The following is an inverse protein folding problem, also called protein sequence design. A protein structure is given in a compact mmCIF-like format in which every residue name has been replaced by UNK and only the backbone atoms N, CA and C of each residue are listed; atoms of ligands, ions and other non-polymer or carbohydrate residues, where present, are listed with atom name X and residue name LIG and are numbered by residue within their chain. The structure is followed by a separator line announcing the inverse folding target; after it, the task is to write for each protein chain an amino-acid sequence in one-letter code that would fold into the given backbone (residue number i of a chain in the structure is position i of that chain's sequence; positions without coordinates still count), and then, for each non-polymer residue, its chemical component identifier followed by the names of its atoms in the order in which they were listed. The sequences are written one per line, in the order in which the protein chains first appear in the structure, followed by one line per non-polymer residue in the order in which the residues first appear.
data_IF_013360618342
#
_entry.id   IF_013360618342
#
_cell.length_a   1.000
_cell.length_b   1.000
_cell.length_c   1.000
_cell.angle_alpha   90.00
_cell.angle_beta   90.00
_cell.angle_gamma   90.00
#
_symmetry.space_group_name_H-M   'P 1'
#
loop_
_entity.id
_entity.type
_entity.pdbx_description
1 polymer ?
#
# COMPACT_ATOMS: atom_id res chain seq x y z
N UNK A 1 26.67 2.13 -32.00
CA UNK A 1 26.18 3.39 -31.90
C UNK A 1 24.34 3.04 -31.62
N UNK A 2 24.03 2.96 -29.95
CA UNK A 2 22.85 2.80 -29.82
C UNK A 2 21.97 4.09 -30.48
N UNK A 3 20.94 3.82 -31.27
CA UNK A 3 20.01 4.02 -31.72
C UNK A 3 19.14 4.99 -30.46
N UNK A 4 19.29 6.47 -30.50
CA UNK A 4 18.21 7.21 -29.92
C UNK A 4 16.98 7.31 -29.88
N UNK A 5 15.59 6.22 -29.17
CA UNK A 5 14.70 6.53 -29.41
C UNK A 5 13.60 7.19 -28.89
N UNK A 6 13.97 8.17 -28.94
CA UNK A 6 13.55 9.67 -28.44
C UNK A 6 13.12 10.57 -27.18
N UNK A 7 13.08 11.84 -27.44
CA UNK A 7 12.67 12.47 -26.21
C UNK A 7 10.88 12.18 -25.66
N UNK A 8 10.93 11.65 -24.36
CA UNK A 8 9.44 11.51 -24.26
C UNK A 8 9.72 11.82 -22.57
N UNK A 9 8.50 13.03 -22.20
CA UNK A 9 7.83 13.75 -21.50
C UNK A 9 6.63 13.94 -21.11
N UNK A 10 5.73 13.98 -20.13
CA UNK A 10 4.50 14.87 -20.07
C UNK A 10 4.73 15.91 -19.50
N UNK A 11 5.52 16.33 -19.55
CA UNK A 11 5.93 17.71 -18.48
C UNK A 11 6.65 18.53 -19.53
N UNK A 12 7.19 18.47 -20.61
CA UNK A 12 7.24 19.23 -21.88
C UNK A 12 9.11 19.29 -21.60
N UNK A 13 9.54 18.80 -20.48
CA UNK A 13 11.25 18.98 -20.53
C UNK A 13 11.24 17.91 -21.51
N UNK A 14 12.53 17.62 -22.54
CA UNK A 14 13.11 17.09 -23.07
C UNK A 14 13.85 15.98 -22.47
N UNK A 15 13.80 14.83 -22.38
CA UNK A 15 14.52 13.47 -21.49
C UNK A 15 15.10 13.45 -22.04
N UNK A 16 16.23 12.48 -21.98
CA UNK A 16 16.92 11.46 -23.24
C UNK A 16 16.80 10.15 -22.64
N UNK A 17 15.95 9.64 -23.51
CA UNK A 17 15.40 8.07 -23.25
C UNK A 17 16.36 7.17 -23.91
N UNK A 18 16.36 6.07 -23.44
CA UNK A 18 17.46 5.03 -24.12
C UNK A 18 16.47 3.69 -23.34
N UNK A 19 16.16 2.54 -24.01
CA UNK A 19 16.51 1.45 -23.72
C UNK A 19 17.88 0.15 -23.68
N UNK A 20 18.05 0.34 -22.55
CA UNK A 20 19.15 -0.37 -22.37
C UNK A 20 19.22 -2.00 -22.70
N UNK A 21 18.26 -2.68 -22.47
CA UNK A 21 18.07 -4.08 -22.95
C UNK A 21 18.46 -4.05 -24.57
N UNK A 22 17.62 -2.85 -25.50
CA UNK A 22 17.63 -3.11 -26.88
C UNK A 22 19.15 -2.77 -27.37
N UNK A 23 19.93 -1.77 -27.06
CA UNK A 23 21.09 -1.06 -26.45
C UNK A 23 22.20 -1.72 -26.19
N UNK A 24 22.03 -2.63 -25.91
CA UNK A 24 23.44 -3.16 -24.49
C UNK A 24 23.68 -4.37 -25.53
N UNK A 25 21.71 -5.06 -25.62
CA UNK A 25 21.93 -6.84 -25.85
C UNK A 25 22.85 -7.10 -26.93
N UNK A 26 23.35 -6.55 -28.24
CA UNK A 26 24.37 -6.94 -28.90
C UNK A 26 25.67 -6.72 -28.87
N UNK A 27 26.00 -5.96 -27.29
CA UNK A 27 27.45 -5.50 -27.27
C UNK A 27 27.61 -6.48 -26.07
N UNK A 28 26.52 -6.80 -25.01
CA UNK A 28 26.89 -7.72 -23.54
C UNK A 28 26.06 -8.87 -23.84
N UNK A 29 26.54 -9.77 -23.00
CA UNK A 29 25.71 -10.68 -22.64
C UNK A 29 25.42 -10.56 -20.88
N UNK A 30 23.85 -11.04 -20.87
CA UNK A 30 23.60 -10.67 -19.55
C UNK A 30 24.14 -12.20 -18.60
N UNK A 31 24.68 -12.23 -18.01
CA UNK A 31 24.97 -13.11 -17.76
C UNK A 31 24.19 -13.48 -16.20
N UNK A 32 23.53 -14.95 -15.69
CA UNK A 32 23.17 -14.85 -14.70
C UNK A 32 23.78 -15.13 -13.78
N UNK A 33 23.89 -14.26 -12.46
CA UNK A 33 24.30 -14.30 -11.17
C UNK A 33 23.39 -14.86 -10.51
N UNK A 34 23.96 -16.29 -9.54
CA UNK A 34 22.97 -16.81 -8.75
C UNK A 34 23.25 -16.48 -6.97
N UNK A 35 24.13 -15.30 -6.87
CA UNK A 35 24.32 -14.60 -5.75
C UNK A 35 23.22 -14.53 -4.67
N UNK A 36 23.20 -14.81 -3.62
CA UNK A 36 22.32 -14.80 -2.94
C UNK A 36 21.48 -13.61 -2.58
N UNK A 37 22.85 -12.64 -2.45
CA UNK A 37 21.86 -11.07 -2.87
C UNK A 37 21.19 -10.24 -3.53
N UNK A 38 21.56 -11.18 -4.87
CA UNK A 38 20.76 -11.16 -6.36
C UNK A 38 19.22 -11.89 -6.03
N UNK A 39 19.86 -13.54 -5.76
CA UNK A 39 18.34 -14.14 -5.87
C UNK A 39 17.41 -13.75 -4.71
N UNK A 40 17.75 -12.74 -3.45
CA UNK A 40 16.65 -12.42 -2.80
C UNK A 40 16.22 -11.48 -3.40
N UNK A 41 16.65 -10.41 -3.76
CA UNK A 41 16.00 -9.60 -4.49
C UNK A 41 15.15 -9.90 -5.46
N UNK A 42 14.59 -10.77 -5.96
CA UNK A 42 14.15 -11.19 -7.58
C UNK A 42 12.97 -11.75 -6.70
N UNK A 43 12.12 -11.21 -6.54
CA UNK A 43 10.39 -11.16 -5.71
C UNK A 43 9.33 -10.45 -6.39
N UNK A 44 8.29 -10.57 -6.54
CA UNK A 44 6.99 -10.21 -7.38
C UNK A 44 5.65 -10.02 -6.36
N UNK A 45 5.28 -8.83 -6.18
CA UNK A 45 3.78 -9.21 -5.44
C UNK A 45 3.36 -8.37 -6.36
N UNK A 46 1.87 -8.88 -6.49
CA UNK A 46 0.90 -8.81 -7.50
C UNK A 46 -0.61 -8.37 -6.47
N UNK A 47 -1.14 -7.50 -6.47
CA UNK A 47 -2.45 -6.59 -5.65
C UNK A 47 -3.43 -6.89 -6.96
N UNK A 48 -4.98 -7.19 -6.60
CA UNK A 48 -6.12 -7.22 -7.39
C UNK A 48 -7.23 -6.24 -6.36
N UNK A 49 -7.60 -5.36 -6.95
CA UNK A 49 -8.57 -5.04 -5.66
C UNK A 49 -9.84 -4.66 -6.52
N UNK A 50 -10.58 -5.70 -5.91
CA UNK A 50 -12.03 -4.67 -6.62
C UNK A 50 -13.16 -3.96 -5.39
N UNK A 51 -13.37 -3.24 -5.40
CA UNK A 51 -14.41 -2.32 -4.44
C UNK A 51 -15.87 -1.91 -4.93
N UNK A 52 -16.91 -2.29 -4.14
CA UNK A 52 -18.30 -1.44 -4.55
C UNK A 52 -18.43 -0.53 -3.43
N UNK A 53 -18.97 0.25 -4.23
CA UNK A 53 -19.74 1.25 -3.08
C UNK A 53 -21.25 1.72 -2.68
N UNK A 54 -21.95 1.97 -1.69
CA UNK A 54 -23.08 2.66 -1.80
C UNK A 54 -23.25 3.76 -0.90
N UNK A 55 -23.88 5.43 -1.31
CA UNK A 55 -23.68 6.04 -0.60
C UNK A 55 -24.92 7.14 -0.50
N UNK A 56 -25.74 7.01 0.50
CA UNK A 56 -26.39 7.89 0.54
C UNK A 56 -26.24 9.61 1.28
N UNK A 57 -27.12 10.88 0.47
CA UNK A 57 -26.77 11.98 0.89
C UNK A 57 -28.12 12.23 1.65
N UNK A 58 -27.68 12.64 3.39
CA UNK A 58 -28.73 13.17 3.97
C UNK A 58 -28.84 14.68 3.85
N UNK A 59 -30.05 15.17 3.49
CA UNK A 59 -30.97 16.97 3.91
C UNK A 59 -31.64 17.00 4.44
N UNK A 60 -32.07 17.35 6.07
CA UNK A 60 -33.18 17.13 6.44
C UNK A 60 -33.08 18.36 7.76
N UNK A 61 -34.11 18.74 8.23
CA UNK A 61 -34.30 19.81 8.93
C UNK A 61 -35.20 18.77 10.36
N UNK A 62 -34.26 18.93 11.63
CA UNK A 62 -35.27 18.29 12.29
C UNK A 62 -35.33 19.29 13.63
N UNK A 63 -36.16 19.68 13.94
CA UNK A 63 -36.80 20.66 15.10
C UNK A 63 -36.25 22.01 15.18
N UNK A 64 -35.86 22.14 13.69
CA UNK A 64 -35.44 23.41 13.03
C UNK A 64 -33.70 23.78 13.21
N UNK A 65 -33.45 22.47 13.04
CA UNK A 65 -31.87 22.35 13.02
C UNK A 65 -31.57 21.41 12.02
N UNK A 66 -30.73 22.47 10.66
CA UNK A 66 -30.40 21.88 9.27
C UNK A 66 -29.33 20.63 9.64
N UNK A 67 -29.93 19.48 9.13
CA UNK A 67 -28.85 18.03 9.68
C UNK A 67 -28.57 18.13 7.57
N UNK A 68 -27.37 17.94 7.95
CA UNK A 68 -27.02 17.46 6.41
C UNK A 68 -25.64 16.85 6.43
N UNK A 69 -25.39 15.74 5.39
CA UNK A 69 -24.20 14.61 5.78
C UNK A 69 -24.74 13.35 4.87
N UNK A 70 -24.08 12.68 4.75
CA UNK A 70 -23.95 11.45 4.30
C UNK A 70 -23.61 9.81 5.04
N UNK A 71 -24.35 9.11 4.55
CA UNK A 71 -23.88 7.55 5.04
C UNK A 71 -23.69 6.87 3.72
N UNK A 72 -22.15 5.83 4.55
CA UNK A 72 -22.16 5.10 3.03
C UNK A 72 -21.26 3.63 3.53
N UNK A 73 -21.41 2.84 2.75
CA UNK A 73 -20.43 1.31 2.69
C UNK A 73 -19.73 1.38 1.49
N UNK A 74 -18.19 0.72 2.02
CA UNK A 74 -17.67 0.17 0.98
C UNK A 74 -17.32 -0.76 0.97
N UNK A 75 -17.41 -1.77 -0.08
CA UNK A 75 -17.05 -3.51 0.26
C UNK A 75 -15.76 -3.75 -0.66
N UNK A 76 -15.06 -4.13 -0.09
CA UNK A 76 -13.35 -4.11 -0.98
C UNK A 76 -12.80 -5.64 -0.69
N UNK A 77 -12.65 -6.20 -2.11
CA UNK A 77 -12.19 -7.54 -1.93
C UNK A 77 -11.04 -7.51 -2.64
N UNK A 78 -9.54 -7.86 -1.74
CA UNK A 78 -8.67 -7.77 -2.26
C UNK A 78 -7.96 -9.09 -2.31
N UNK A 79 -7.28 -9.52 -3.73
CA UNK A 79 -6.50 -11.05 -3.78
C UNK A 79 -5.39 -10.25 -3.90
N UNK A 80 -4.02 -11.14 -3.43
CA UNK A 80 -3.24 -11.00 -3.45
C UNK A 80 -1.53 -12.01 -3.39
N UNK A 81 -1.01 -12.03 -4.34
CA UNK A 81 -0.06 -12.80 -4.59
C UNK A 81 1.32 -12.16 -4.44
N UNK A 82 2.09 -13.37 -4.00
CA UNK A 82 3.80 -12.79 -4.05
C UNK A 82 4.40 -14.07 -4.65
N UNK A 83 5.44 -13.90 -4.95
CA UNK A 83 6.39 -14.65 -5.56
C UNK A 83 7.70 -13.99 -5.16
N UNK A 84 8.89 -15.53 -5.48
CA UNK A 84 10.09 -14.86 -5.00
C UNK A 84 10.88 -16.44 -4.89
N UNK A 85 11.89 -16.76 -4.11
CA UNK A 85 13.27 -17.35 -4.53
C UNK A 85 13.09 -18.06 -2.78
N UNK A 86 13.36 -18.89 -2.37
CA UNK A 86 14.05 -19.37 -1.22
C UNK A 86 15.28 -19.72 -1.50
N UNK A 87 16.52 -19.18 -0.56
CA UNK A 87 17.58 -19.41 -1.00
C UNK A 87 18.22 -19.68 0.25
N UNK A 88 18.96 -20.82 0.41
CA UNK A 88 19.99 -21.29 1.37
C UNK A 88 21.09 -20.84 0.68
N UNK A 89 21.64 -19.80 1.63
CA UNK A 89 23.02 -19.57 1.73
C UNK A 89 24.26 -20.07 2.45
N UNK A 90 23.52 -21.41 2.92
CA UNK A 90 24.67 -22.15 3.25
C UNK A 90 25.17 -22.87 2.79
N UNK A 91 24.29 -23.34 1.68
CA UNK A 91 24.80 -23.91 0.38
C UNK A 91 25.84 -23.51 -0.67
N UNK A 92 25.58 -22.12 -0.64
CA UNK A 92 27.14 -21.89 -1.46
C UNK A 92 28.67 -22.26 -1.35
N UNK A 93 28.48 -22.82 -2.33
CA UNK A 93 29.61 -23.66 -2.14
C UNK A 93 30.81 -22.74 -3.26
N UNK A 94 32.18 -21.87 -2.02
CA UNK A 94 33.65 -22.06 -2.80
C UNK A 94 33.40 -21.02 -4.19
N UNK A 95 32.71 -19.66 -3.20
CA UNK A 95 32.59 -18.91 -3.98
C UNK A 95 31.15 -18.02 -4.54
N UNK A 96 30.78 -17.11 -4.10
CA UNK A 96 29.37 -16.78 -3.62
C UNK A 96 28.22 -16.95 -5.01
N UNK A 97 28.76 -17.48 -5.91
CA UNK A 97 27.64 -18.09 -7.08
C UNK A 97 26.97 -18.83 -7.66
N UNK A 98 27.13 -20.48 -6.39
CA UNK A 98 26.28 -21.55 -6.63
C UNK A 98 25.09 -21.95 -5.11
N UNK A 99 24.59 -20.96 -5.03
CA UNK A 99 23.60 -21.12 -4.27
C UNK A 99 22.79 -22.42 -4.21
N UNK A 100 21.83 -23.12 -3.52
CA UNK A 100 20.67 -23.65 -3.96
C UNK A 100 19.42 -22.85 -3.55
N UNK A 101 18.43 -22.56 -4.62
CA UNK A 101 17.31 -21.85 -4.86
C UNK A 101 16.36 -22.62 -5.15
N UNK A 102 15.01 -22.36 -4.69
CA UNK A 102 13.93 -23.12 -5.33
C UNK A 102 12.27 -21.76 -5.40
N UNK A 103 11.85 -21.91 -6.23
CA UNK A 103 10.40 -20.91 -6.50
C UNK A 103 9.70 -21.47 -5.46
N UNK A 104 8.82 -19.81 -4.98
CA UNK A 104 7.90 -19.87 -3.98
C UNK A 104 7.10 -19.30 -4.43
N UNK A 105 5.62 -19.40 -4.36
CA UNK A 105 4.47 -18.39 -4.53
C UNK A 105 3.55 -18.68 -3.49
N UNK A 106 3.00 -17.59 -3.03
CA UNK A 106 1.78 -17.89 -1.96
C UNK A 106 1.08 -16.56 -2.61
N UNK A 107 -0.20 -17.41 -1.99
CA UNK A 107 -1.62 -16.39 -2.58
C UNK A 107 -2.60 -16.54 -1.53
N UNK A 108 -3.63 -15.04 -1.19
CA UNK A 108 -4.16 -14.80 0.17
C UNK A 108 -4.87 -13.91 -0.34
N UNK A 109 -6.21 -14.08 0.13
CA UNK A 109 -7.86 -12.97 -0.40
C UNK A 109 -8.14 -12.56 0.76
N UNK A 110 -8.29 -11.47 1.20
CA UNK A 110 -9.38 -10.91 2.19
C UNK A 110 -10.52 -9.91 1.63
N UNK A 111 -11.33 -9.72 2.34
CA UNK A 111 -12.22 -8.62 2.46
C UNK A 111 -12.86 -8.04 3.43
N UNK A 112 -13.22 -6.78 3.21
CA UNK A 112 -13.18 -5.20 4.14
C UNK A 112 -14.77 -5.01 3.70
N UNK A 113 -15.40 -4.64 4.80
CA UNK A 113 -16.63 -4.10 4.90
C UNK A 113 -16.24 -2.18 5.78
N UNK A 114 -16.77 -1.41 4.89
CA UNK A 114 -15.92 -0.04 5.01
C UNK A 114 -17.22 0.80 5.35
N UNK A 115 -17.83 1.03 6.16
CA UNK A 115 -19.08 1.96 7.17
C UNK A 115 -18.51 3.04 7.08
N UNK A 116 -19.11 4.21 6.90
CA UNK A 116 -18.78 5.73 7.64
C UNK A 116 -19.96 6.38 7.29
N UNK A 117 -20.05 7.16 8.19
CA UNK A 117 -21.19 8.43 8.59
C UNK A 117 -20.41 9.82 8.66
N UNK A 118 -21.04 11.03 7.81
CA UNK A 118 -20.40 12.39 8.11
C UNK A 118 -21.93 13.39 8.28
N UNK A 119 -22.29 13.67 9.33
CA UNK A 119 -23.10 14.60 9.66
C UNK A 119 -22.73 15.84 9.98
N UNK A 120 -23.22 17.07 9.81
CA UNK A 120 -23.60 18.16 10.36
C UNK A 120 -24.55 18.65 10.44
N UNK A 121 -24.59 19.96 11.36
CA UNK A 121 -25.78 20.30 12.31
C UNK A 121 -25.40 21.50 12.59
N UNK A 122 -25.95 22.11 11.77
CA UNK A 122 -26.44 23.97 11.87
C UNK A 122 -27.30 24.29 12.83
N UNK A 123 -26.50 24.69 14.29
CA UNK A 123 -27.13 24.79 15.29
C UNK A 123 -27.73 26.52 15.45
N UNK A 124 -27.79 27.25 14.24
CA UNK A 124 -28.06 28.45 14.32
C UNK A 124 -26.51 29.39 14.56
N UNK A 125 -27.15 30.54 15.02
CA UNK A 125 -25.82 31.67 15.21
C UNK A 125 -24.99 31.75 14.86
N UNK A 126 -24.59 31.13 13.53
CA UNK A 126 -23.10 30.60 13.54
C UNK A 126 -22.08 29.43 13.52
N UNK A 127 -23.29 28.74 14.59
CA UNK A 127 -22.14 27.56 14.85
C UNK A 127 -22.58 26.36 14.15
N UNK A 128 -21.90 25.52 14.07
CA UNK A 128 -21.99 24.52 13.49
C UNK A 128 -21.35 23.15 14.36
N UNK A 129 -22.14 21.98 14.57
CA UNK A 129 -21.11 20.73 14.86
C UNK A 129 -21.06 19.49 14.06
N UNK A 130 -19.89 18.97 13.86
CA UNK A 130 -19.44 18.04 12.91
C UNK A 130 -19.35 16.91 13.28
N UNK A 131 -20.06 15.57 12.98
CA UNK A 131 -19.38 14.14 13.80
C UNK A 131 -19.29 13.25 12.31
N UNK A 132 -18.08 12.64 12.26
CA UNK A 132 -17.28 11.77 11.61
C UNK A 132 -17.54 10.23 11.73
N UNK A 133 -17.79 9.03 11.77
CA UNK A 133 -17.40 8.22 12.42
C UNK A 133 -17.23 7.26 10.96
N UNK A 134 -16.00 6.28 11.14
CA UNK A 134 -15.91 5.37 9.73
C UNK A 134 -14.91 4.48 10.30
N UNK A 135 -15.03 3.19 9.40
CA UNK A 135 -13.57 1.86 9.76
C UNK A 135 -13.10 2.12 8.22
N UNK A 136 -11.43 2.56 8.59
CA UNK A 136 -10.65 2.67 7.67
C UNK A 136 -9.35 1.65 7.85
N UNK A 137 -8.77 0.98 6.58
CA UNK A 137 -7.59 0.16 6.54
C UNK A 137 -6.85 0.99 5.40
N UNK A 138 -5.39 0.39 6.32
CA UNK A 138 -4.01 1.05 5.66
C UNK A 138 -3.51 -0.53 5.50
N UNK A 139 -2.84 -0.47 4.34
CA UNK A 139 -2.30 -1.55 3.43
C UNK A 139 -0.86 -1.72 3.85
N UNK A 140 -0.53 -3.12 4.44
CA UNK A 140 1.16 -3.22 4.28
C UNK A 140 1.98 -2.80 2.95
N UNK A 141 3.39 -2.35 3.03
CA UNK A 141 4.28 -2.27 2.08
C UNK A 141 4.11 -3.34 1.58
N UNK A 142 4.72 -3.44 -0.05
CA UNK A 142 4.63 -4.63 -0.58
C UNK A 142 5.89 -5.32 -0.50
N UNK A 143 7.32 -4.49 0.33
CA UNK A 143 8.58 -5.42 -0.02
C UNK A 143 7.67 -6.59 1.53
N UNK A 144 7.07 -5.57 2.58
CA UNK A 144 6.91 -6.48 3.25
C UNK A 144 6.27 -8.05 3.19
N UNK A 145 5.33 -8.08 2.40
CA UNK A 145 4.31 -9.31 1.34
C UNK A 145 5.17 -10.22 0.42
N UNK A 146 6.69 -9.78 -0.08
CA UNK A 146 7.37 -10.48 -0.85
C UNK A 146 7.42 -11.98 0.09
N UNK A 147 7.21 -13.03 -0.95
CA UNK A 147 7.46 -14.34 -0.71
C UNK A 147 8.99 -14.50 -0.78
N UNK A 148 9.98 -13.96 -1.19
CA UNK A 148 11.31 -14.32 -0.99
C UNK A 148 11.80 -14.64 0.45
N UNK A 149 13.04 -15.76 0.61
CA UNK A 149 13.04 -16.20 1.38
C UNK A 149 14.90 -16.30 1.37
N UNK A 150 15.32 -15.71 2.12
CA UNK A 150 16.83 -16.14 2.59
C UNK A 150 17.36 -16.17 3.79
N UNK A 151 17.98 -17.85 4.13
CA UNK A 151 18.43 -18.13 5.32
C UNK A 151 20.23 -18.75 5.08
N UNK A 152 20.00 -18.63 6.22
CA UNK A 152 21.66 -19.33 6.60
C UNK A 152 21.64 -20.12 8.25
N UNK A 153 22.15 -21.58 8.48
CA UNK A 153 22.41 -22.09 9.26
C UNK A 153 23.95 -21.64 9.74
N UNK A 154 23.98 -21.00 11.17
CA UNK A 154 25.50 -20.78 11.59
C UNK A 154 25.57 -21.89 12.78
N UNK A 155 27.18 -22.82 12.26
CA UNK A 155 27.31 -23.60 13.18
C UNK A 155 27.82 -23.63 14.51
N UNK A 156 28.18 -21.99 14.74
CA UNK A 156 28.82 -21.83 16.31
C UNK A 156 27.75 -21.81 17.61
N UNK A 157 26.63 -21.10 17.31
CA UNK A 157 25.32 -21.19 17.84
C UNK A 157 24.46 -22.23 17.31
N UNK A 158 23.97 -22.70 16.21
CA UNK A 158 23.29 -23.60 16.35
C UNK A 158 22.16 -23.38 15.76
N UNK A 159 21.68 -22.06 15.04
CA UNK A 159 20.63 -21.44 14.53
C UNK A 159 20.67 -20.85 13.12
N UNK A 160 19.60 -21.12 12.96
CA UNK A 160 18.92 -20.29 11.59
C UNK A 160 18.81 -18.40 12.00
N UNK A 161 19.34 -18.24 11.24
CA UNK A 161 19.21 -16.77 10.53
C UNK A 161 18.91 -16.36 9.30
N UNK A 162 17.99 -15.62 8.99
CA UNK A 162 17.34 -15.40 7.74
C UNK A 162 16.43 -14.06 7.62
N UNK A 163 15.98 -13.84 6.59
CA UNK A 163 14.95 -12.66 6.30
C UNK A 163 14.14 -12.91 5.16
N UNK A 164 12.61 -12.91 5.62
CA UNK A 164 11.84 -13.10 4.59
C UNK A 164 10.25 -12.10 5.02
N UNK A 165 9.76 -12.21 4.04
CA UNK A 165 8.38 -11.52 4.35
C UNK A 165 7.10 -12.07 4.90
N UNK A 166 6.02 -11.93 4.23
CA UNK A 166 4.53 -12.50 4.68
C UNK A 166 3.39 -11.93 4.09
N UNK A 167 3.49 -13.20 2.85
CA UNK A 167 2.40 -12.69 1.73
C UNK A 167 1.13 -12.89 2.23
N UNK A 168 0.80 -13.16 3.39
CA UNK A 168 -0.32 -13.31 3.75
C UNK A 168 -1.01 -12.15 4.72
N UNK A 169 0.09 -10.81 4.95
CA UNK A 169 0.29 -9.73 5.60
C UNK A 169 -1.91 -9.51 5.03
N UNK A 170 -1.95 -8.89 6.30
CA UNK A 170 -3.79 -8.27 5.90
C UNK A 170 -3.63 -6.68 5.96
N UNK A 171 -4.13 -5.85 6.08
CA UNK A 171 -4.14 -4.34 6.34
C UNK A 171 -4.58 -4.47 7.85
N UNK A 172 -3.76 -3.24 8.55
CA UNK A 172 -4.94 -2.46 9.97
C UNK A 172 -5.85 -2.02 9.42
N UNK A 173 -6.56 -2.25 10.73
CA UNK A 173 -7.94 -1.51 10.42
C UNK A 173 -8.54 -0.77 11.33
N UNK A 174 -8.88 0.26 11.58
CA UNK A 174 -8.78 1.35 12.72
C UNK A 174 -10.73 1.79 12.37
N UNK A 175 -11.43 2.30 13.81
CA UNK A 175 -12.23 2.51 13.55
C UNK A 175 -11.98 4.30 14.10
N UNK A 176 -12.45 5.25 13.47
CA UNK A 176 -12.12 6.71 13.49
C UNK A 176 -13.45 7.17 13.78
N UNK A 177 -13.41 8.25 14.87
CA UNK A 177 -13.87 9.35 15.71
C UNK A 177 -13.83 10.41 15.39
N UNK A 178 -14.49 11.12 14.74
CA UNK A 178 -14.33 12.45 14.64
C UNK A 178 -15.43 13.45 15.04
N UNK A 179 -15.52 14.33 16.16
CA UNK A 179 -16.38 15.79 16.28
C UNK A 179 -15.49 16.77 16.51
N UNK A 180 -16.36 17.58 15.90
CA UNK A 180 -15.81 19.09 16.02
C UNK A 180 -16.68 20.43 15.77
N UNK A 181 -16.90 21.45 16.73
CA UNK A 181 -17.38 22.54 17.26
C UNK A 181 -17.26 23.75 16.47
N UNK A 182 -17.66 24.41 15.92
CA UNK A 182 -16.98 26.00 15.20
C UNK A 182 -18.26 26.97 15.34
N UNK A 183 -17.21 27.81 15.85
CA UNK A 183 -18.00 29.28 16.50
C UNK A 183 -17.58 30.48 15.12
N UNK A 184 -18.66 30.84 14.80
CA UNK A 184 -17.92 31.84 13.56
C UNK A 184 -18.74 33.39 13.99
N UNK A 185 -17.85 34.38 13.93
CA UNK A 185 -18.39 36.08 14.59
C UNK A 185 -18.06 36.68 13.54
N UNK A 186 -19.51 36.83 12.99
CA UNK A 186 -19.39 37.44 11.39
C UNK A 186 -18.59 36.64 10.56
N UNK A 187 -17.68 37.89 9.84
CA UNK A 187 -17.17 37.16 8.51
C UNK A 187 -15.64 37.22 8.81
N UNK A 188 -15.17 37.61 9.84
CA UNK A 188 -13.25 37.36 10.06
C UNK A 188 -12.85 36.54 11.09
N UNK A 189 -13.70 36.18 11.92
CA UNK A 189 -13.17 35.15 13.33
C UNK A 189 -14.39 34.28 13.49
N UNK A 190 -13.65 33.15 13.95
CA UNK A 190 -13.85 31.99 14.24
C UNK A 190 -13.71 31.11 15.58
N UNK A 191 -13.71 30.57 16.27
CA UNK A 191 -13.53 29.04 17.26
C UNK A 191 -13.69 27.87 16.74
N UNK A 192 -12.61 27.24 16.98
CA UNK A 192 -12.79 25.51 16.23
C UNK A 192 -12.28 24.84 17.51
N UNK A 193 -12.96 23.86 18.13
CA UNK A 193 -12.99 22.59 19.06
C UNK A 193 -13.16 21.28 17.82
N UNK A 194 -11.65 20.39 18.35
CA UNK A 194 -12.20 19.58 17.38
C UNK A 194 -11.53 18.46 18.39
N UNK A 195 -11.83 17.21 18.73
CA UNK A 195 -11.97 15.31 18.91
C UNK A 195 -11.69 15.10 18.07
N UNK A 196 -11.02 13.75 18.45
CA UNK A 196 -10.96 12.16 17.18
C UNK A 196 -10.05 11.53 18.07
N UNK A 197 -10.43 9.98 17.89
CA UNK A 197 -9.93 8.65 17.99
C UNK A 197 -9.88 7.56 17.45
#
# INVERSE_FOLDING_TARGET
PGSFTGFGGTTGIPTLQWNPRGSLGPIYRLNTWTDPDILGKNWGVKEEVTTGFLKGDLDASLGGLALRGNVGVQLVNTKQSASGLRVDTGSCNGGAHACTYTDISQSHSYSDVLPSVNLGADLGAGQVMRFGMGKVISRPQMEDMRAGIEFSYNTTNQRYTGNAGNPKLEPFRANAFDLSYEKYFGRQAYISLAAFY
#
